data_IF_586582061468
#
_entry.id   IF_586582061468
#
_cell.length_a   1.000
_cell.length_b   1.000
_cell.length_c   1.000
_cell.angle_alpha   90.00
_cell.angle_beta   90.00
_cell.angle_gamma   90.00
#
_symmetry.space_group_name_H-M   'P 1'
#
loop_
_entity.id
_entity.type
_entity.pdbx_description
1 polymer ?
#
# COMPACT_ATOMS: atom_id res chain seq x y z
N UNK A 1 -9.00 16.26 6.57
CA UNK A 1 -9.60 17.32 5.29
C UNK A 1 -9.69 16.49 3.54
N UNK A 2 -10.64 16.64 3.21
CA UNK A 2 -10.55 16.46 1.32
C UNK A 2 -10.10 17.31 1.12
N UNK A 3 -8.69 16.45 0.32
CA UNK A 3 -8.09 17.50 -1.01
C UNK A 3 -8.97 17.63 -2.55
N UNK A 4 -9.13 16.38 -2.70
CA UNK A 4 -9.88 16.58 -3.70
C UNK A 4 -10.79 15.34 -4.18
N UNK A 5 -11.94 16.17 -5.07
CA UNK A 5 -12.86 14.78 -6.13
C UNK A 5 -12.77 15.03 -7.95
N UNK A 6 -12.94 13.69 -8.00
CA UNK A 6 -12.52 13.91 -9.77
C UNK A 6 -13.71 12.91 -10.27
N UNK A 7 -13.81 13.31 -11.50
CA UNK A 7 -15.21 11.82 -11.81
C UNK A 7 -13.74 11.31 -12.86
N UNK A 8 -13.71 9.81 -13.05
CA UNK A 8 -13.26 9.40 -13.89
C UNK A 8 -14.08 8.40 -14.65
N UNK A 9 -13.85 8.49 -15.73
CA UNK A 9 -14.00 7.34 -17.12
C UNK A 9 -13.23 6.11 -17.34
N UNK A 10 -13.95 4.77 -17.37
CA UNK A 10 -13.17 3.96 -17.06
C UNK A 10 -13.31 3.21 -18.42
N UNK A 11 -12.68 2.98 -19.42
CA UNK A 11 -13.13 2.52 -21.09
C UNK A 11 -12.21 1.24 -20.74
N UNK A 12 -11.27 0.60 -19.74
CA UNK A 12 -10.82 -0.19 -19.22
C UNK A 12 -11.90 -1.65 -18.71
N UNK A 13 -11.71 -3.04 -19.15
CA UNK A 13 -12.36 -3.65 -18.34
C UNK A 13 -12.88 -3.42 -17.11
N UNK A 14 -14.06 -3.66 -16.48
CA UNK A 14 -14.47 -3.48 -15.10
C UNK A 14 -13.95 -4.45 -13.91
N UNK A 15 -13.10 -5.89 -14.34
CA UNK A 15 -12.78 -6.53 -13.96
C UNK A 15 -10.64 -6.28 -13.76
N UNK A 16 -10.44 -5.32 -14.13
CA UNK A 16 -9.27 -4.55 -14.20
C UNK A 16 -8.94 -4.41 -12.77
N UNK A 17 -7.47 -4.32 -12.40
CA UNK A 17 -7.49 -3.64 -10.91
C UNK A 17 -6.64 -2.56 -11.45
N UNK A 18 -6.49 -1.77 -10.28
CA UNK A 18 -5.41 -0.71 -9.80
C UNK A 18 -4.84 -0.24 -8.58
N UNK A 19 -3.70 -0.36 -8.74
CA UNK A 19 -3.07 0.65 -7.54
C UNK A 19 -3.12 2.01 -7.99
N UNK A 20 -2.93 2.99 -7.14
CA UNK A 20 -3.17 4.20 -6.78
C UNK A 20 -1.60 4.94 -6.16
N UNK A 21 -0.87 5.26 -7.29
CA UNK A 21 0.46 6.38 -6.62
C UNK A 21 -0.18 7.70 -6.39
N UNK A 22 0.19 8.50 -5.53
CA UNK A 22 0.26 9.93 -5.42
C UNK A 22 1.69 10.35 -5.69
N UNK A 23 1.55 11.58 -6.54
CA UNK A 23 3.15 12.61 -6.65
C UNK A 23 2.96 13.50 -5.69
N UNK A 24 3.55 13.74 -4.19
CA UNK A 24 2.87 14.95 -3.91
C UNK A 24 4.30 14.89 -2.80
N UNK A 25 3.97 16.49 -1.87
CA UNK A 25 5.02 16.92 -1.49
C UNK A 25 4.53 17.43 -0.35
N UNK A 26 5.16 17.06 1.17
CA UNK A 26 4.52 17.46 2.38
C UNK A 26 5.64 18.22 3.50
N UNK A 27 5.32 19.14 4.50
CA UNK A 27 6.23 19.36 5.72
C UNK A 27 6.07 18.52 6.84
N UNK A 28 4.99 17.26 6.74
CA UNK A 28 4.37 16.33 7.63
C UNK A 28 4.47 15.03 6.87
N UNK A 29 4.38 14.51 8.27
CA UNK A 29 3.96 12.66 8.16
C UNK A 29 2.46 12.97 8.05
N UNK A 30 1.44 11.75 7.47
CA UNK A 30 0.38 12.44 7.12
C UNK A 30 -0.33 10.63 6.47
N UNK A 31 -1.67 10.66 6.66
CA UNK A 31 -2.39 9.56 6.12
C UNK A 31 -3.29 10.33 4.98
N UNK A 32 -3.21 9.68 3.67
CA UNK A 32 -3.79 9.62 2.57
C UNK A 32 -5.18 8.64 2.67
N UNK A 33 -6.28 8.97 2.71
CA UNK A 33 -6.92 8.10 2.30
C UNK A 33 -7.96 7.91 0.94
N UNK A 34 -8.80 7.22 0.46
CA UNK A 34 -8.68 7.32 -0.82
C UNK A 34 -10.69 6.50 -0.71
N UNK A 35 -11.40 7.15 -1.64
CA UNK A 35 -12.42 6.79 -1.70
C UNK A 35 -13.14 6.55 -3.29
N UNK A 36 -14.17 5.79 -3.41
CA UNK A 36 -15.00 5.37 -4.58
C UNK A 36 -16.33 5.70 -5.29
N UNK A 37 -17.19 5.93 -4.95
CA UNK A 37 -18.47 6.71 -4.92
C UNK A 37 -18.85 6.55 -3.56
N UNK A 38 -17.96 6.72 -2.82
CA UNK A 38 -18.28 7.69 -1.06
C UNK A 38 -17.68 5.82 -0.82
N UNK A 39 -17.42 5.24 -1.24
CA UNK A 39 -16.89 3.69 -0.72
C UNK A 39 -15.46 3.87 -0.27
N UNK A 40 -14.62 3.58 0.85
CA UNK A 40 -13.50 3.77 1.09
C UNK A 40 -12.53 2.73 0.69
N UNK A 41 -11.65 3.15 -0.12
CA UNK A 41 -11.14 1.93 -0.91
C UNK A 41 -9.28 1.77 -0.42
N UNK A 42 -8.45 2.65 -0.04
CA UNK A 42 -7.17 2.39 0.94
C UNK A 42 -6.99 3.75 1.63
N UNK A 43 -6.31 3.51 2.26
CA UNK A 43 -5.69 3.94 3.74
C UNK A 43 -4.32 3.64 3.65
N UNK A 44 -3.52 4.84 3.92
CA UNK A 44 -2.02 4.69 4.33
C UNK A 44 -1.16 5.51 4.87
N UNK A 45 0.15 5.74 5.60
CA UNK A 45 0.45 6.71 5.73
C UNK A 45 1.65 7.07 5.03
N UNK A 46 1.95 8.11 4.77
CA UNK A 46 2.91 8.71 3.77
C UNK A 46 3.78 9.91 4.71
N UNK A 47 5.13 9.68 4.58
CA UNK A 47 6.36 10.19 5.17
C UNK A 47 6.33 11.93 4.73
N UNK A 48 6.98 12.72 5.31
CA UNK A 48 7.30 13.97 5.12
C UNK A 48 8.69 14.12 4.00
N UNK A 49 8.47 15.11 3.01
CA UNK A 49 9.68 15.40 1.68
C UNK A 49 10.41 16.32 1.83
N UNK A 50 9.89 17.36 2.40
CA UNK A 50 10.10 18.96 2.71
C UNK A 50 10.08 19.70 4.40
N UNK A 51 10.55 20.45 4.39
CA UNK A 51 10.86 21.38 5.33
C UNK A 51 10.29 22.20 5.37
N UNK A 52 9.57 23.14 6.66
CA UNK A 52 8.54 23.87 6.78
C UNK A 52 9.02 25.46 6.22
N UNK A 53 8.83 26.11 5.41
CA UNK A 53 9.67 26.92 4.71
C UNK A 53 10.33 26.78 3.93
N UNK A 54 10.75 25.98 3.23
CA UNK A 54 11.44 25.91 2.18
C UNK A 54 11.08 25.81 0.67
N UNK A 55 11.69 26.40 -0.10
CA UNK A 55 11.25 26.76 -1.66
C UNK A 55 10.78 25.37 -1.99
N UNK A 56 9.57 25.15 -2.65
CA UNK A 56 9.19 24.51 -3.51
C UNK A 56 9.86 23.68 -4.92
N UNK A 57 10.08 22.66 -4.71
CA UNK A 57 11.19 22.39 -6.05
C UNK A 57 11.17 20.60 -6.19
N UNK A 58 11.55 20.51 -7.55
CA UNK A 58 11.25 18.90 -8.34
C UNK A 58 11.80 17.87 -7.13
N UNK A 59 13.21 17.98 -6.43
CA UNK A 59 13.49 17.30 -5.27
C UNK A 59 12.48 16.91 -4.01
N UNK A 60 11.39 17.84 -3.79
CA UNK A 60 10.31 17.93 -2.83
C UNK A 60 9.18 17.27 -3.35
N UNK A 61 9.38 16.45 -4.28
CA UNK A 61 8.10 15.34 -4.81
C UNK A 61 8.49 14.11 -4.16
N UNK A 62 7.69 13.03 -3.97
CA UNK A 62 7.94 11.48 -4.05
C UNK A 62 6.85 11.23 -4.65
N UNK A 63 6.81 10.09 -5.38
CA UNK A 63 5.80 9.31 -5.78
C UNK A 63 5.58 8.07 -4.57
N UNK A 64 4.63 7.86 -4.52
CA UNK A 64 4.12 6.59 -3.29
C UNK A 64 2.94 6.05 -3.39
N UNK A 65 2.73 4.75 -3.52
CA UNK A 65 1.51 4.31 -4.13
C UNK A 65 0.82 3.11 -3.00
N UNK A 66 0.00 3.23 -2.65
CA UNK A 66 -1.22 2.28 -1.95
C UNK A 66 -0.35 0.60 -2.17
N UNK A 67 -0.71 0.03 -1.48
CA UNK A 67 0.10 -1.60 -2.00
C UNK A 67 -1.84 -2.35 -2.09
N UNK A 68 -2.87 -1.94 -1.73
CA UNK A 68 -3.62 -2.54 -1.76
C UNK A 68 -4.64 -2.31 -3.35
N UNK A 69 -4.56 -3.23 -4.07
CA UNK A 69 -4.92 -2.69 -5.76
C UNK A 69 -6.45 -3.12 -5.11
N UNK A 70 -7.47 -2.39 -6.31
CA UNK A 70 -9.11 -2.17 -6.14
C UNK A 70 -9.59 -2.03 -7.89
N UNK A 71 -10.79 -2.48 -7.47
CA UNK A 71 -11.39 -2.53 -9.03
C UNK A 71 -13.05 -1.11 -9.20
N UNK A 72 -12.32 -0.43 -10.09
CA UNK A 72 -14.10 0.28 -10.34
C UNK A 72 -15.33 -0.47 -10.77
N UNK A 73 -16.49 -0.54 -9.90
CA UNK A 73 -17.64 -1.02 -10.25
C UNK A 73 -18.51 -0.17 -11.80
N UNK A 74 -18.11 0.90 -11.88
CA UNK A 74 -19.44 1.41 -13.01
C UNK A 74 -18.32 2.17 -14.05
N UNK A 75 -18.54 2.50 -15.12
CA UNK A 75 -17.56 2.76 -16.07
C UNK A 75 -17.85 4.14 -16.16
N UNK A 76 -18.20 5.02 -15.35
CA UNK A 76 -18.11 6.19 -14.56
C UNK A 76 -18.15 6.50 -12.94
N UNK A 77 -17.14 6.91 -12.26
CA UNK A 77 -17.03 7.12 -10.81
C UNK A 77 -16.51 8.67 -10.52
N UNK A 78 -16.76 8.33 -9.04
CA UNK A 78 -16.76 9.53 -8.36
C UNK A 78 -15.48 9.01 -7.56
N UNK A 79 -13.80 9.40 -7.86
CA UNK A 79 -12.87 9.09 -7.04
C UNK A 79 -12.70 9.85 -6.16
N UNK A 80 -12.38 9.88 -4.42
CA UNK A 80 -12.01 11.42 -3.86
C UNK A 80 -10.38 10.95 -3.06
N UNK A 81 -9.80 12.12 -2.53
CA UNK A 81 -8.62 12.12 -1.97
C UNK A 81 -8.58 13.03 -0.61
N UNK A 82 -8.19 12.15 0.13
CA UNK A 82 -8.40 12.68 1.62
C UNK A 82 -6.88 12.69 2.49
N UNK A 83 -6.67 13.80 2.91
CA UNK A 83 -5.59 13.69 3.93
C UNK A 83 -5.87 13.99 5.18
N UNK A 84 -5.30 13.19 6.31
CA UNK A 84 -5.53 13.34 7.59
C UNK A 84 -4.37 13.17 8.54
N UNK A 85 -4.63 13.06 9.72
CA UNK A 85 -3.24 12.87 11.01
C UNK A 85 -2.70 13.87 10.53
N UNK A 86 -2.37 15.22 10.30
CA UNK A 86 -1.66 16.50 10.75
C UNK A 86 -1.83 17.67 11.08
N UNK A 87 -1.65 18.46 11.89
CA UNK A 87 -1.73 19.37 12.57
C UNK A 87 -1.74 20.73 11.36
N UNK A 88 -2.58 21.83 11.40
CA UNK A 88 -3.30 22.87 10.85
C UNK A 88 -1.87 23.72 10.63
N UNK A 89 -1.54 24.34 9.40
CA UNK A 89 -0.14 24.79 9.33
C UNK A 89 0.99 24.13 8.54
N UNK A 90 0.42 23.06 8.24
CA UNK A 90 1.44 22.23 7.60
C UNK A 90 1.18 21.97 6.24
N UNK A 91 2.25 21.89 5.02
CA UNK A 91 1.32 22.42 3.46
C UNK A 91 1.89 20.88 3.51
N UNK A 92 0.53 20.77 2.34
CA UNK A 92 0.71 19.27 1.94
C UNK A 92 0.41 20.00 0.20
N UNK A 93 1.27 19.37 -0.87
CA UNK A 93 1.20 19.68 -1.87
C UNK A 93 0.99 17.81 -3.04
N UNK A 94 -0.26 18.16 -4.02
CA UNK A 94 -0.50 17.06 -4.76
C UNK A 94 -0.59 17.41 -6.10
N UNK A 95 0.79 16.89 -6.67
CA UNK A 95 1.08 16.93 -8.22
C UNK A 95 0.04 16.24 -9.16
N UNK A 96 0.09 14.92 -8.86
CA UNK A 96 -1.02 14.05 -10.00
C UNK A 96 -1.39 12.69 -8.93
N UNK A 97 -1.91 12.01 -9.41
CA UNK A 97 -2.66 10.58 -9.06
C UNK A 97 -2.49 10.02 -10.34
N UNK A 98 -2.12 8.95 -10.32
CA UNK A 98 -1.55 7.75 -10.94
C UNK A 98 -2.64 7.08 -10.85
N UNK A 99 -3.15 5.90 -11.88
CA UNK A 99 -3.57 4.77 -11.72
C UNK A 99 -2.79 3.62 -12.54
N UNK A 100 -2.37 3.12 -11.99
CA UNK A 100 -1.51 1.88 -13.05
C UNK A 100 -2.27 0.18 -12.46
N UNK A 101 -2.13 0.11 -13.54
CA UNK A 101 -2.78 -1.55 -13.88
C UNK A 101 -1.92 -2.42 -12.82
N UNK A 102 -2.46 -3.05 -12.27
CA UNK A 102 -2.16 -4.26 -10.83
C UNK A 102 -2.09 -5.68 -11.96
N UNK A 103 -1.50 -6.12 -12.55
CA UNK A 103 -1.43 -7.16 -13.38
C UNK A 103 -0.99 -8.60 -12.62
N UNK A 104 -2.39 -9.29 -12.06
CA UNK A 104 -1.98 -10.52 -11.29
C UNK A 104 -0.75 -11.06 -10.81
N UNK A 105 -0.04 -11.22 -11.64
CA UNK A 105 1.50 -12.12 -11.51
C UNK A 105 2.14 -10.83 -10.55
N UNK A 106 2.39 -9.48 -10.99
CA UNK A 106 2.94 -8.78 -9.61
C UNK A 106 2.43 -8.47 -8.54
N UNK A 107 0.55 -8.40 -8.12
CA UNK A 107 0.74 -8.71 -7.32
C UNK A 107 0.83 -9.99 -6.95
N UNK A 108 1.11 -10.83 -6.72
CA UNK A 108 1.40 -11.94 -6.38
C UNK A 108 2.91 -12.46 -6.26
N UNK A 109 3.56 -11.84 -6.95
CA UNK A 109 4.93 -11.54 -6.44
C UNK A 109 5.25 -10.26 -5.62
N UNK A 110 4.17 -9.52 -5.35
CA UNK A 110 4.11 -7.94 -4.71
C UNK A 110 4.34 -8.83 -3.15
N UNK A 111 2.76 -9.68 -3.14
CA UNK A 111 2.27 -10.05 -1.27
C UNK A 111 3.61 -11.04 -1.36
N UNK A 112 3.93 -11.85 -2.29
CA UNK A 112 5.04 -12.51 -1.62
C UNK A 112 6.13 -12.02 -0.94
N UNK A 113 6.72 -11.46 -1.44
CA UNK A 113 8.10 -10.86 -1.12
C UNK A 113 7.73 -10.13 0.38
N UNK A 114 6.39 -9.58 0.49
CA UNK A 114 5.57 -9.06 1.72
C UNK A 114 5.82 -10.33 3.22
N UNK A 115 5.21 -11.42 2.16
CA UNK A 115 5.49 -12.29 3.39
C UNK A 115 6.45 -13.18 3.34
N UNK A 116 7.31 -13.31 2.63
CA UNK A 116 8.59 -13.64 2.73
C UNK A 116 9.30 -12.86 4.28
N UNK A 117 9.66 -11.52 4.05
CA UNK A 117 10.02 -10.79 4.46
C UNK A 117 9.25 -10.86 6.41
N UNK A 118 7.98 -10.81 6.02
CA UNK A 118 7.58 -10.86 7.55
C UNK A 118 8.24 -12.43 8.15
N UNK A 119 7.93 -13.38 7.69
CA UNK A 119 8.71 -14.82 8.02
C UNK A 119 9.74 -14.43 8.38
N UNK A 120 10.93 -13.94 7.43
CA UNK A 120 12.23 -13.37 7.81
C UNK A 120 12.39 -12.90 9.02
N UNK A 121 11.90 -12.20 9.15
CA UNK A 121 11.64 -11.18 10.49
C UNK A 121 11.21 -11.82 12.13
N UNK A 122 10.60 -12.76 11.81
CA UNK A 122 10.54 -13.78 12.88
C UNK A 122 11.86 -14.45 13.58
N UNK A 123 12.96 -14.40 13.27
CA UNK A 123 13.80 -15.07 13.04
C UNK A 123 14.99 -14.47 13.28
N UNK A 124 15.87 -14.92 14.06
CA UNK A 124 17.25 -14.30 14.48
C UNK A 124 18.28 -14.47 13.37
N UNK A 125 18.37 -15.23 12.85
CA UNK A 125 19.27 -15.33 11.68
C UNK A 125 18.65 -16.10 10.20
N UNK A 126 19.15 -15.79 8.94
CA UNK A 126 18.91 -16.58 7.83
C UNK A 126 18.54 -17.72 7.45
N UNK A 127 19.12 -18.87 8.71
CA UNK A 127 19.31 -20.31 8.84
C UNK A 127 18.14 -20.47 9.21
N UNK A 128 17.24 -19.55 10.11
CA UNK A 128 15.42 -19.88 10.34
C UNK A 128 15.60 -20.95 11.49
N UNK A 129 16.73 -20.89 12.68
CA UNK A 129 16.63 -21.74 13.27
C UNK A 129 16.26 -21.44 14.94
N UNK A 130 16.09 -20.17 15.12
CA UNK A 130 15.91 -19.63 16.17
C UNK A 130 14.97 -18.64 15.78
N UNK A 131 13.96 -18.27 16.91
CA UNK A 131 13.09 -17.17 17.07
C UNK A 131 13.32 -15.95 17.84
N UNK A 132 13.71 -14.65 17.80
CA UNK A 132 13.95 -13.67 18.16
C UNK A 132 13.04 -13.27 19.80
N UNK A 133 13.56 -13.10 20.35
CA UNK A 133 13.18 -12.99 22.20
C UNK A 133 12.10 -12.36 22.34
N UNK A 134 11.44 -11.10 21.34
CA UNK A 134 11.08 -10.70 21.42
C UNK A 134 9.32 -10.79 20.44
N UNK A 135 9.41 -11.98 19.85
CA UNK A 135 8.07 -12.40 18.88
C UNK A 135 7.19 -13.38 20.00
N UNK A 136 6.31 -13.23 19.45
CA UNK A 136 4.96 -13.93 20.51
C UNK A 136 4.63 -14.78 19.45
N UNK A 137 3.68 -15.69 20.25
CA UNK A 137 2.66 -16.59 19.38
C UNK A 137 1.54 -15.34 18.51
N UNK A 138 1.32 -14.35 19.27
CA UNK A 138 0.29 -13.76 18.21
C UNK A 138 0.93 -13.15 16.71
N UNK A 139 2.62 -12.96 17.34
CA UNK A 139 3.25 -11.85 15.96
C UNK A 139 3.37 -13.33 14.91
N UNK A 140 3.70 -14.29 15.41
CA UNK A 140 3.53 -15.85 14.39
C UNK A 140 2.05 -15.64 13.66
N UNK A 141 0.79 -15.60 13.96
CA UNK A 141 -0.31 -16.01 14.01
C UNK A 141 -0.86 -14.60 13.09
N UNK A 142 -0.23 -13.52 13.34
CA UNK A 142 -0.60 -12.61 12.15
C UNK A 142 0.58 -12.93 11.03
N UNK A 143 1.84 -13.43 11.17
CA UNK A 143 2.44 -13.78 9.78
C UNK A 143 1.97 -14.84 9.20
N UNK A 144 1.83 -16.23 9.63
CA UNK A 144 0.64 -17.02 8.62
C UNK A 144 -0.41 -16.97 8.38
N UNK A 145 -1.47 -15.41 8.85
CA UNK A 145 -2.36 -15.28 7.94
C UNK A 145 -2.10 -14.35 7.01
N UNK A 146 -0.90 -13.70 6.80
CA UNK A 146 -0.16 -13.04 5.35
C UNK A 146 0.47 -14.25 4.99
N UNK A 147 0.63 -15.66 5.16
CA UNK A 147 1.14 -16.50 3.98
C UNK A 147 -0.20 -17.00 3.45
N UNK A 148 -1.26 -17.55 3.94
CA UNK A 148 -2.27 -17.89 4.04
C UNK A 148 -2.72 -17.12 2.85
N UNK A 149 -3.02 -15.82 2.91
CA UNK A 149 -3.30 -15.03 1.90
C UNK A 149 -2.73 -14.91 0.19
N UNK A 150 -1.72 -15.57 0.29
CA UNK A 150 -0.60 -15.74 -0.76
C UNK A 150 -1.55 -16.51 -2.17
N UNK A 151 -1.39 -15.74 -3.36
CA UNK A 151 -1.72 -16.68 -4.33
C UNK A 151 -1.69 -18.17 -4.36
N UNK A 152 -2.57 -19.05 -4.51
CA UNK A 152 -2.43 -20.38 -4.87
C UNK A 152 -1.80 -20.74 -6.39
N UNK A 153 -2.76 -19.92 -7.11
CA UNK A 153 -2.34 -20.31 -8.94
C UNK A 153 -0.83 -19.40 -9.22
N UNK A 154 -0.65 -18.61 -8.36
CA UNK A 154 0.69 -17.64 -8.82
C UNK A 154 2.27 -18.30 -7.98
N UNK A 155 2.01 -18.33 -6.71
CA UNK A 155 2.85 -18.53 -5.86
C UNK A 155 2.42 -19.60 -4.71
N UNK A 156 1.90 -21.20 -5.43
CA UNK A 156 1.73 -22.17 -5.17
C UNK A 156 2.53 -23.29 -4.08
N UNK A 157 4.00 -22.80 -5.09
CA UNK A 157 5.74 -23.69 -4.03
C UNK A 157 5.85 -22.95 -3.34
N UNK A 158 6.54 -21.63 -3.29
CA UNK A 158 6.88 -20.17 -2.21
C UNK A 158 5.90 -20.09 -1.02
N UNK A 159 4.59 -20.22 -1.24
CA UNK A 159 3.46 -20.59 -0.15
C UNK A 159 3.86 -21.84 0.67
N UNK A 160 3.85 -22.75 0.04
CA UNK A 160 4.04 -23.55 0.76
C UNK A 160 5.23 -23.76 1.48
N UNK A 161 6.49 -23.17 0.87
CA UNK A 161 7.36 -23.48 1.45
C UNK A 161 7.20 -22.00 3.11
N UNK A 162 6.75 -21.19 2.42
CA UNK A 162 6.42 -20.41 3.97
C UNK A 162 5.77 -20.43 4.63
N UNK A 163 4.77 -21.39 4.25
CA UNK A 163 3.80 -21.98 5.49
C UNK A 163 4.48 -22.54 6.24
N UNK A 164 5.33 -23.73 6.14
CA UNK A 164 6.19 -24.74 6.66
C UNK A 164 7.04 -24.22 8.01
N UNK A 165 7.80 -22.77 7.07
CA UNK A 165 8.30 -21.82 8.48
C UNK A 165 7.51 -21.39 9.34
N UNK A 166 6.65 -21.04 9.13
CA UNK A 166 5.24 -20.32 10.13
C UNK A 166 4.58 -21.72 11.38
N UNK A 167 4.70 -22.34 10.97
CA UNK A 167 4.02 -23.99 11.40
C UNK A 167 4.61 -24.41 12.64
#
# INVERSE_FOLDING_TARGET
GQISTLRVNITAPLSQRYRVRIRYASTTNLQFHTSIDGRPINQGNFSATMSSGSNLQSGSFRTVGFTTPFNFSNGSSVFTLSAHVFNSGNEVYIDRIEFVPAEVTFEAEYDLERAQKAVNELFTSSNQIGLKTDVTDYHIDQVSNLVECLSDEFCLDEKKELSEKVK
#
